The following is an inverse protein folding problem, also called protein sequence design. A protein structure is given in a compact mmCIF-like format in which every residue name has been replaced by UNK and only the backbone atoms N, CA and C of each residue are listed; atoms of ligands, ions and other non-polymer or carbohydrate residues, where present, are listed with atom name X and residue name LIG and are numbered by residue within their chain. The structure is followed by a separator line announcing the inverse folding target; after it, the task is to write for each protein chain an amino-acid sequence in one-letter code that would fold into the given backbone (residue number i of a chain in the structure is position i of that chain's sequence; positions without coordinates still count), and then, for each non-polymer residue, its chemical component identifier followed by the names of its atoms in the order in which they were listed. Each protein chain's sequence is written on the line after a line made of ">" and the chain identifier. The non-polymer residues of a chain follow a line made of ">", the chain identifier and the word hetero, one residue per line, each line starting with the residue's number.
data_IF_274252335095
#
_entry.id   IF_274252335095
#
_cell.length_a   1.000
_cell.length_b   1.000
_cell.length_c   1.000
_cell.angle_alpha   90.00
_cell.angle_beta   90.00
_cell.angle_gamma   90.00
#
_symmetry.space_group_name_H-M   'P 1'
#
loop_
_entity.id
_entity.type
_entity.pdbx_description
1 polymer ?
#
# COMPACT_ATOMS: atom_id res chain seq x y z
N UNK A 1 20.54 -1.94 -5.51
CA UNK A 1 19.70 -2.26 -3.83
C UNK A 1 18.36 -2.74 -4.47
N UNK A 2 17.76 -3.97 -3.75
CA UNK A 2 16.63 -4.48 -4.13
C UNK A 2 15.22 -3.51 -3.23
N UNK A 3 14.59 -2.87 -4.04
CA UNK A 3 13.41 -1.68 -3.89
C UNK A 3 12.57 -3.11 -3.30
N UNK A 4 12.37 -3.09 -2.30
CA UNK A 4 11.07 -3.73 -1.56
C UNK A 4 9.99 -3.50 -1.58
N UNK A 5 9.21 -4.27 -2.23
CA UNK A 5 7.54 -3.94 -2.08
C UNK A 5 6.99 -3.38 -1.15
N UNK A 6 6.05 -2.42 -0.74
CA UNK A 6 5.27 -2.13 0.62
C UNK A 6 3.48 -2.10 0.23
N UNK A 7 3.01 -2.86 1.28
CA UNK A 7 1.26 -2.86 0.62
C UNK A 7 1.01 -1.86 2.14
N UNK A 8 0.29 -0.88 1.62
CA UNK A 8 -0.49 -0.66 2.71
C UNK A 8 -2.25 -1.78 2.64
N UNK A 9 -2.23 -2.61 3.95
CA UNK A 9 -2.79 -3.47 3.83
C UNK A 9 -4.57 -3.35 4.61
N UNK A 10 -5.73 -3.69 4.52
CA UNK A 10 -6.97 -4.02 5.33
C UNK A 10 -6.87 -5.06 5.13
N UNK A 11 -7.11 -6.37 6.17
CA UNK A 11 -7.34 -7.63 6.11
C UNK A 11 -8.84 -8.21 5.90
N UNK A 12 -9.63 -6.40 5.83
CA UNK A 12 -11.24 -6.75 6.04
C UNK A 12 -11.67 -6.59 4.83
N UNK A 13 -10.72 -5.68 3.86
CA UNK A 13 -10.64 -5.35 2.29
C UNK A 13 -10.50 -6.52 1.56
N UNK A 14 -11.67 -7.11 0.58
CA UNK A 14 -11.73 -8.27 -0.53
C UNK A 14 -10.73 -7.66 -1.78
N UNK A 15 -11.00 -6.45 -2.27
CA UNK A 15 -9.57 -5.52 -3.16
C UNK A 15 -8.35 -5.72 -2.82
N UNK A 16 -8.18 -5.64 -1.19
CA UNK A 16 -6.83 -5.71 -0.58
C UNK A 16 -6.05 -6.79 -0.66
N UNK A 17 -7.10 -8.14 0.04
CA UNK A 17 -6.43 -9.54 0.08
C UNK A 17 -6.26 -9.61 -1.57
N UNK A 18 -6.76 -9.45 -2.56
CA UNK A 18 -7.02 -10.05 -3.80
C UNK A 18 -5.60 -8.95 -4.43
N UNK A 19 -5.14 -7.91 -3.98
CA UNK A 19 -3.55 -7.44 -4.37
C UNK A 19 -2.70 -7.70 -3.77
N UNK A 20 -2.77 -8.19 -2.32
CA UNK A 20 -1.56 -8.94 -1.44
C UNK A 20 -1.41 -9.96 -2.35
N UNK A 21 -2.15 -10.99 -2.48
CA UNK A 21 -2.22 -12.37 -3.30
C UNK A 21 -1.33 -12.31 -5.14
N UNK A 22 -1.61 -11.29 -5.65
CA UNK A 22 -1.34 -10.64 -6.96
C UNK A 22 0.04 -10.69 -7.22
N UNK A 23 0.29 -9.11 -5.65
CA UNK A 23 2.09 -9.73 -5.20
C UNK A 23 2.90 -10.77 -5.23
N UNK A 24 1.81 -11.68 -4.17
CA UNK A 24 2.93 -12.71 -3.48
C UNK A 24 2.87 -13.76 -5.31
N UNK A 25 1.82 -14.16 -6.14
CA UNK A 25 2.23 -14.52 -7.15
C UNK A 25 3.18 -14.26 -7.89
N UNK A 26 3.51 -13.10 -7.67
CA UNK A 26 5.09 -12.98 -8.49
C UNK A 26 6.24 -13.04 -8.02
N UNK A 27 6.21 -14.35 -6.98
CA UNK A 27 7.26 -14.80 -6.26
C UNK A 27 7.68 -13.43 -5.06
N UNK A 28 7.50 -12.37 -5.23
CA UNK A 28 7.75 -11.17 -4.44
C UNK A 28 6.99 -11.24 -3.05
N UNK A 29 7.61 -11.15 -1.59
CA UNK A 29 7.15 -11.10 -0.37
C UNK A 29 7.20 -9.37 0.12
N UNK A 30 5.80 -8.78 -0.38
CA UNK A 30 5.63 -7.63 0.28
C UNK A 30 6.27 -7.36 1.38
N UNK A 31 6.53 -6.04 2.53
CA UNK A 31 6.32 -5.45 3.53
C UNK A 31 4.64 -4.99 3.07
N UNK A 32 3.96 -5.45 4.22
CA UNK A 32 2.46 -5.54 4.68
C UNK A 32 2.53 -4.71 6.29
N UNK A 33 2.05 -3.21 5.80
CA UNK A 33 1.58 -2.21 6.73
C UNK A 33 0.03 -2.08 7.13
N UNK A 34 -0.74 -3.02 7.89
CA UNK A 34 -2.20 -2.42 8.88
C UNK A 34 -2.20 -0.89 8.32
N UNK A 35 -2.52 0.15 7.77
CA UNK A 35 -2.38 1.01 7.90
C UNK A 35 -3.57 1.49 8.61
N UNK A 36 -5.09 0.98 9.18
CA UNK A 36 -5.84 1.37 10.23
C UNK A 36 -5.06 1.51 11.87
N UNK A 37 -3.86 0.26 11.87
CA UNK A 37 -3.43 0.69 13.11
C UNK A 37 -2.07 0.87 13.37
N UNK A 38 -1.46 1.52 12.30
CA UNK A 38 -0.10 1.88 12.18
C UNK A 38 0.09 2.66 10.63
N UNK A 39 -0.74 3.75 10.98
CA UNK A 39 -1.13 4.96 9.81
C UNK A 39 0.43 5.43 9.34
N UNK A 40 0.32 5.54 8.05
CA UNK A 40 1.60 6.60 7.79
C UNK A 40 1.80 8.11 8.23
N UNK A 41 3.15 8.35 8.51
CA UNK A 41 3.15 9.77 8.42
C UNK A 41 2.58 10.54 7.69
N UNK A 42 2.19 12.00 7.75
CA UNK A 42 1.59 13.21 7.06
C UNK A 42 2.90 13.01 5.66
N UNK A 43 3.77 12.93 5.81
CA UNK A 43 5.24 13.21 4.92
C UNK A 43 5.07 12.04 4.17
N UNK A 44 4.74 10.61 4.40
CA UNK A 44 4.46 9.55 3.76
C UNK A 44 3.58 9.74 2.79
N UNK A 45 2.30 9.68 3.83
CA UNK A 45 1.07 9.97 2.80
C UNK A 45 0.94 10.98 1.64
N UNK A 46 2.16 12.04 1.75
CA UNK A 46 2.02 13.34 0.88
C UNK A 46 2.24 12.50 -0.28
N UNK A 47 3.78 11.79 0.12
CA UNK A 47 4.34 11.02 -1.13
C UNK A 47 4.29 10.06 -1.62
N UNK A 48 2.89 9.17 -0.77
CA UNK A 48 2.50 8.14 -1.67
C UNK A 48 1.20 8.81 -2.68
N UNK A 49 0.63 9.77 -1.81
CA UNK A 49 -0.31 10.62 -3.13
C UNK A 49 0.23 11.12 -4.30
N UNK A 50 0.84 11.58 -4.31
CA UNK A 50 1.99 12.33 -5.47
C UNK A 50 2.78 11.17 -6.55
N UNK A 51 2.66 10.02 -5.46
CA UNK A 51 3.08 9.15 -6.64
C UNK A 51 2.19 8.32 -7.57
N UNK A 52 0.81 8.57 -6.40
CA UNK A 52 0.13 7.58 -7.40
C UNK A 52 -0.58 8.51 -8.09
N UNK A 53 -0.02 9.66 -8.45
CA UNK A 53 -0.62 10.73 -9.91
C UNK A 53 -2.18 11.23 -9.41
N UNK A 54 -2.83 10.69 -8.17
CA UNK A 54 -4.10 11.03 -8.05
C UNK A 54 -4.06 12.54 -6.96
N UNK A 55 -5.13 13.37 -7.62
CA UNK A 55 -5.46 13.75 -6.12
C UNK A 55 -5.70 13.33 -5.01
N UNK A 56 -5.46 14.51 -3.73
CA UNK A 56 -5.90 14.20 -2.02
C UNK A 56 -7.27 13.49 -2.17
N UNK A 57 -8.48 13.99 -3.29
CA UNK A 57 -9.38 13.80 -3.16
C UNK A 57 -10.00 12.33 -3.89
N UNK A 58 -9.20 12.29 -4.48
CA UNK A 58 -9.57 10.67 -5.56
C UNK A 58 -8.43 9.95 -4.86
N UNK A 59 -7.77 9.86 -3.82
CA UNK A 59 -6.69 9.01 -2.94
C UNK A 59 -7.98 8.45 -1.86
N UNK A 60 -8.84 8.86 -1.71
CA UNK A 60 -9.44 8.19 -0.40
C UNK A 60 -11.09 8.02 -1.16
#
# INVERSE_FOLDING_TARGET
>A
MSQKIKIYHNPACGTSRNTLELIRNTGQEPEVIEYLKTPPSKEELMTLIEKSGLSVRGAI
#
